data_IF_691668033783
#
_entry.id   IF_691668033783
#
_cell.length_a   1.000
_cell.length_b   1.000
_cell.length_c   1.000
_cell.angle_alpha   90.00
_cell.angle_beta   90.00
_cell.angle_gamma   90.00
#
_symmetry.space_group_name_H-M   'P 1'
#
loop_
_entity.id
_entity.type
_entity.pdbx_description
1 polymer ?
#
# COMPACT_ATOMS: atom_id res chain seq x y z
N UNK A 1 -6.65 32.48 -29.54
CA UNK A 1 -5.68 31.69 -28.64
C UNK A 1 -6.86 30.83 -28.18
N UNK A 2 -5.49 29.18 -28.14
CA UNK A 2 -6.26 28.37 -28.17
C UNK A 2 -6.60 28.12 -26.57
N UNK A 3 -8.28 26.97 -26.52
CA UNK A 3 -8.32 26.07 -25.52
C UNK A 3 -7.98 24.99 -25.80
N UNK A 4 -6.94 24.50 -24.91
CA UNK A 4 -6.42 23.14 -24.61
C UNK A 4 -7.65 22.44 -24.19
N UNK A 5 -8.27 21.55 -24.45
CA UNK A 5 -9.30 20.54 -23.97
C UNK A 5 -8.57 19.36 -23.68
N UNK A 6 -8.27 18.78 -22.34
CA UNK A 6 -8.32 17.20 -21.99
C UNK A 6 -7.19 16.97 -21.81
N UNK A 7 -6.63 16.60 -20.84
CA UNK A 7 -5.48 15.74 -20.98
C UNK A 7 -6.06 14.09 -20.96
N UNK A 8 -5.63 13.53 -21.77
CA UNK A 8 -6.81 12.64 -22.08
C UNK A 8 -7.28 11.28 -21.18
N UNK A 9 -8.43 11.09 -20.79
CA UNK A 9 -8.74 9.88 -20.16
C UNK A 9 -8.46 8.85 -20.72
N UNK A 10 -7.40 8.24 -20.69
CA UNK A 10 -6.65 6.93 -20.77
C UNK A 10 -7.59 5.71 -20.29
N UNK A 11 -8.25 4.86 -21.46
CA UNK A 11 -9.44 4.34 -20.85
C UNK A 11 -8.42 3.41 -20.18
N UNK A 12 -8.79 2.98 -18.69
CA UNK A 12 -7.92 1.77 -17.86
C UNK A 12 -8.83 0.19 -18.66
N UNK A 13 -8.77 0.01 -20.07
CA UNK A 13 -9.14 -1.45 -20.46
C UNK A 13 -8.60 -2.05 -19.79
N UNK A 14 -9.37 -3.39 -19.34
CA UNK A 14 -9.62 -4.39 -18.41
C UNK A 14 -8.24 -5.02 -18.45
N UNK A 15 -7.80 -5.03 -17.51
CA UNK A 15 -6.69 -5.74 -17.50
C UNK A 15 -7.19 -7.34 -18.10
N UNK A 16 -5.94 -8.08 -18.95
CA UNK A 16 -6.23 -9.47 -19.06
C UNK A 16 -6.34 -10.27 -17.97
N UNK A 17 -8.10 -10.11 -17.80
CA UNK A 17 -8.14 -11.54 -16.35
C UNK A 17 -7.26 -12.63 -16.15
N UNK A 18 -6.61 -12.95 -17.09
CA UNK A 18 -5.98 -14.19 -16.75
C UNK A 18 -4.65 -14.26 -16.35
N UNK A 19 -3.57 -12.97 -16.38
CA UNK A 19 -2.38 -12.60 -16.10
C UNK A 19 -2.08 -12.57 -15.06
N UNK A 20 -3.03 -12.87 -14.09
CA UNK A 20 -3.30 -12.64 -12.14
C UNK A 20 -3.41 -14.20 -12.16
N UNK A 21 -3.97 -14.91 -12.96
CA UNK A 21 -4.55 -16.23 -12.20
C UNK A 21 -3.90 -17.60 -12.16
N UNK A 22 -2.13 -17.21 -12.52
CA UNK A 22 -1.40 -18.31 -12.88
C UNK A 22 -0.11 -18.26 -12.06
N UNK A 23 0.39 -16.43 -11.74
CA UNK A 23 2.20 -16.15 -11.08
C UNK A 23 1.91 -16.63 -10.45
N UNK A 24 2.86 -17.21 -9.63
CA UNK A 24 3.14 -17.45 -7.90
C UNK A 24 3.32 -16.57 -7.55
N UNK A 25 2.49 -16.28 -6.62
CA UNK A 25 2.59 -14.74 -5.80
C UNK A 25 4.01 -15.12 -5.10
N UNK A 26 4.89 -13.52 -5.35
CA UNK A 26 5.76 -13.62 -4.65
C UNK A 26 5.59 -14.06 -3.34
N UNK A 27 7.15 -14.80 -2.92
CA UNK A 27 6.99 -15.17 -1.37
C UNK A 27 6.96 -13.46 -0.41
N UNK A 28 6.48 -13.41 0.37
CA UNK A 28 6.71 -12.29 1.17
C UNK A 28 8.40 -12.32 1.95
N UNK A 29 8.80 -11.18 1.57
CA UNK A 29 10.22 -11.28 2.09
C UNK A 29 9.93 -11.35 4.03
N UNK A 30 10.90 -11.88 4.61
CA UNK A 30 11.50 -12.00 5.97
C UNK A 30 10.97 -10.64 6.55
N UNK A 31 10.15 -10.84 7.54
CA UNK A 31 9.05 -10.01 8.06
C UNK A 31 10.34 -8.22 8.25
N UNK A 32 10.05 -7.09 7.93
CA UNK A 32 10.58 -5.52 7.92
C UNK A 32 11.49 -5.38 8.96
N UNK A 33 11.46 -6.39 10.30
CA UNK A 33 12.18 -6.35 12.17
C UNK A 33 11.12 -5.13 12.56
N UNK A 34 10.06 -4.67 12.40
CA UNK A 34 9.79 -3.87 12.86
C UNK A 34 8.03 -4.52 13.38
N UNK A 35 8.18 -4.77 14.76
CA UNK A 35 6.42 -5.26 14.80
C UNK A 35 5.10 -4.85 14.57
N UNK A 36 5.80 -3.27 14.51
CA UNK A 36 4.38 -2.68 13.68
C UNK A 36 3.53 -2.93 12.45
N UNK A 37 5.26 -2.64 11.69
CA UNK A 37 4.89 -2.47 10.25
C UNK A 37 4.89 -4.22 9.68
N UNK A 38 5.17 -5.17 10.61
CA UNK A 38 4.49 -6.32 10.22
C UNK A 38 3.27 -6.93 11.13
N UNK A 39 2.52 -6.16 11.53
CA UNK A 39 1.10 -6.38 12.00
C UNK A 39 0.23 -5.52 10.84
N UNK A 40 0.62 -4.56 10.18
CA UNK A 40 0.14 -4.14 9.48
C UNK A 40 -0.17 -4.83 8.11
N UNK A 41 0.99 -5.12 7.71
CA UNK A 41 1.41 -6.12 6.50
C UNK A 41 0.59 -7.28 6.55
N UNK A 42 0.29 -8.15 7.80
CA UNK A 42 -0.36 -9.27 8.21
C UNK A 42 -1.81 -8.85 7.64
N UNK A 43 -2.30 -7.84 7.64
CA UNK A 43 -3.56 -7.63 7.49
C UNK A 43 -4.07 -7.33 6.49
N UNK A 44 -2.86 -7.23 5.28
CA UNK A 44 -3.13 -7.17 3.36
C UNK A 44 -3.41 -8.98 3.33
N UNK A 45 -2.41 -9.55 3.91
CA UNK A 45 -2.71 -10.84 3.72
C UNK A 45 -4.55 -11.49 4.03
N UNK A 46 -4.91 -11.31 5.04
CA UNK A 46 -6.65 -11.05 5.16
C UNK A 46 -6.97 -10.75 3.85
N UNK A 47 -6.57 -10.14 2.87
CA UNK A 47 -7.61 -9.19 2.03
C UNK A 47 -7.79 -10.19 0.53
N UNK A 48 -7.33 -11.68 0.56
CA UNK A 48 -7.91 -12.28 -0.44
C UNK A 48 -8.64 -13.70 -0.25
N UNK A 49 -9.21 -13.44 1.01
CA UNK A 49 -10.60 -14.01 1.73
C UNK A 49 -11.61 -13.20 1.74
N UNK A 50 -11.25 -12.34 1.71
CA UNK A 50 -12.49 -10.56 2.00
C UNK A 50 -12.69 -10.39 0.05
N UNK A 51 -13.81 -9.61 0.36
CA UNK A 51 -15.08 -9.23 -0.59
C UNK A 51 -14.37 -7.85 -1.16
N UNK A 52 -13.84 -7.78 -2.48
CA UNK A 52 -13.36 -6.26 -2.83
C UNK A 52 -13.68 -5.08 -2.38
N UNK A 53 -15.33 -4.93 -2.14
CA UNK A 53 -15.42 -3.86 -1.92
C UNK A 53 -15.44 -3.68 -0.59
N UNK A 54 -14.37 -4.14 0.52
CA UNK A 54 -14.48 -4.15 1.54
C UNK A 54 -12.71 -3.80 1.18
N UNK A 55 -12.19 -4.28 0.65
CA UNK A 55 -10.51 -4.06 0.10
C UNK A 55 -9.89 -2.38 0.26
N UNK A 56 -10.74 -1.49 -0.50
CA UNK A 56 -10.42 0.17 -0.29
C UNK A 56 -10.34 0.68 1.63
N UNK A 57 -11.38 0.25 2.68
CA UNK A 57 -11.37 0.53 4.18
C UNK A 57 -9.93 -0.23 4.62
N UNK A 58 -9.83 -1.50 4.05
CA UNK A 58 -7.96 -1.98 4.84
C UNK A 58 -6.80 -1.62 4.25
N UNK A 59 -7.07 -0.77 2.85
CA UNK A 59 -5.37 -0.30 2.46
C UNK A 59 -5.74 0.88 3.09
N UNK A 60 -6.49 1.95 2.99
CA UNK A 60 -6.26 2.66 3.81
C UNK A 60 -6.20 2.97 5.36
N UNK A 61 -6.58 1.70 6.42
CA UNK A 61 -6.20 1.63 7.45
C UNK A 61 -4.95 1.25 7.15
N UNK A 62 -4.82 0.46 6.44
CA UNK A 62 -2.90 -0.06 6.52
C UNK A 62 -2.26 1.21 6.08
N UNK A 63 -2.34 2.12 5.12
CA UNK A 63 -1.90 3.26 4.86
C UNK A 63 -1.34 4.24 6.01
N UNK A 64 -2.45 4.44 6.88
CA UNK A 64 -2.33 5.74 7.89
C UNK A 64 -1.78 4.72 8.74
N UNK A 65 -1.45 3.36 9.33
CA UNK A 65 -0.64 3.07 10.18
C UNK A 65 0.71 2.79 9.97
N UNK A 66 1.08 2.99 8.46
CA UNK A 66 1.92 2.56 8.04
C UNK A 66 2.54 4.11 8.03
N UNK A 67 2.18 5.36 7.60
CA UNK A 67 1.87 6.71 7.83
C UNK A 67 3.03 6.89 9.18
N UNK A 68 1.75 6.74 10.23
CA UNK A 68 2.42 6.85 11.35
C UNK A 68 3.31 6.64 12.40
N UNK A 69 3.93 5.16 11.59
CA UNK A 69 4.91 4.79 12.30
C UNK A 69 6.34 5.01 11.64
N UNK A 70 6.30 5.26 10.05
CA UNK A 70 7.17 5.34 8.86
C UNK A 70 7.91 7.20 10.14
N UNK A 71 6.62 7.88 10.19
CA UNK A 71 6.64 9.13 10.79
C UNK A 71 7.21 9.12 12.12
N UNK A 72 7.12 8.76 13.24
CA UNK A 72 7.81 7.78 14.34
C UNK A 72 9.04 7.55 14.42
N UNK A 73 9.47 6.69 13.22
CA UNK A 73 10.99 6.29 13.03
C UNK A 73 11.81 7.50 12.41
N UNK A 74 10.89 8.01 11.69
CA UNK A 74 11.80 9.35 10.95
C UNK A 74 12.34 10.44 12.24
N UNK A 75 11.54 10.78 12.94
CA UNK A 75 11.70 11.69 13.66
C UNK A 75 12.71 11.36 14.86
N UNK A 76 13.10 9.91 15.32
CA UNK A 76 14.13 10.18 16.21
C UNK A 76 13.79 9.99 17.16
N UNK A 77 14.44 9.78 18.53
CA UNK A 77 14.23 9.97 19.85
C UNK A 77 14.05 11.67 20.23
N UNK A 78 13.23 12.01 20.58
CA UNK A 78 13.22 13.73 21.21
C UNK A 78 14.65 13.87 22.13
N UNK A 79 15.77 14.09 21.51
CA UNK A 79 17.08 13.81 21.87
C UNK A 79 18.49 13.23 20.83
N UNK A 80 18.57 13.67 19.69
CA UNK A 80 19.32 13.53 18.88
C UNK A 80 19.31 14.44 17.82
N UNK A 81 18.69 15.90 18.45
CA UNK A 81 18.88 17.26 17.19
C UNK A 81 20.20 18.06 18.07
N UNK A 82 21.10 18.12 17.63
CA UNK A 82 22.42 18.41 18.27
C UNK A 82 23.38 18.31 18.45
N UNK A 83 24.18 18.43 17.16
CA UNK A 83 25.32 18.58 16.82
C UNK A 83 25.76 19.22 15.29
#
# INVERSE_FOLDING_TARGET
MAVQPEAGDRPIGPAPADAAAGRPLPVPPAGTGEPRVDAALRRLDELGDRPVSEHPAVFEHVHARLSEVLGELDTGPPGQAGS
#
